data_IF_360960588368
#
_entry.id   IF_360960588368
#
_cell.length_a   1.000
_cell.length_b   1.000
_cell.length_c   1.000
_cell.angle_alpha   90.00
_cell.angle_beta   90.00
_cell.angle_gamma   90.00
#
_symmetry.space_group_name_H-M   'P 1'
#
loop_
_entity.id
_entity.type
_entity.pdbx_description
1 polymer ?
#
# COMPACT_ATOMS: atom_id res chain seq x y z
N UNK A 1 -22.59 -2.00 8.24
CA UNK A 1 -22.55 -1.21 8.38
C UNK A 1 -20.62 -0.25 7.85
N UNK A 2 -20.93 -0.01 7.13
CA UNK A 2 -19.62 0.15 6.23
C UNK A 2 -18.94 0.70 6.80
N UNK A 3 -17.70 0.27 7.35
CA UNK A 3 -16.15 0.94 8.00
C UNK A 3 -15.08 1.51 7.30
N UNK A 4 -15.13 2.81 6.72
CA UNK A 4 -14.26 3.25 5.52
C UNK A 4 -14.06 4.81 5.82
N UNK A 5 -13.12 5.26 5.69
CA UNK A 5 -12.31 6.64 5.57
C UNK A 5 -13.48 7.16 4.17
N UNK A 6 -13.86 8.35 4.55
CA UNK A 6 -14.42 9.16 3.52
C UNK A 6 -13.43 10.46 3.31
N UNK A 7 -13.77 11.02 1.80
CA UNK A 7 -12.98 12.14 1.77
C UNK A 7 -13.84 13.41 2.55
N UNK A 8 -13.07 14.35 2.96
CA UNK A 8 -13.94 15.76 3.00
C UNK A 8 -14.03 16.17 1.95
N UNK A 9 -15.19 16.55 1.59
CA UNK A 9 -15.74 17.22 -0.25
C UNK A 9 -15.66 16.53 -1.16
N UNK A 10 -15.83 15.15 -1.32
CA UNK A 10 -16.32 14.43 -2.53
C UNK A 10 -15.52 14.50 -3.28
N UNK A 11 -14.35 14.83 -3.63
CA UNK A 11 -13.38 15.20 -4.59
C UNK A 11 -12.91 13.95 -5.76
N UNK A 12 -13.87 13.49 -6.43
CA UNK A 12 -13.73 12.53 -7.39
C UNK A 12 -12.02 12.34 -8.36
N UNK A 13 -11.37 13.45 -8.33
CA UNK A 13 -9.93 14.07 -8.64
C UNK A 13 -9.10 14.33 -7.68
N UNK A 14 -9.84 14.08 -6.37
CA UNK A 14 -8.36 15.04 -5.44
C UNK A 14 -7.25 13.46 -5.39
N UNK A 15 -6.45 13.83 -4.48
CA UNK A 15 -5.81 12.80 -4.17
C UNK A 15 -5.89 11.49 -3.83
N UNK A 16 -6.09 10.36 -3.45
CA UNK A 16 -6.12 8.92 -3.10
C UNK A 16 -5.27 8.68 -1.73
N UNK A 17 -6.63 8.15 -0.43
CA UNK A 17 -5.94 7.66 0.91
C UNK A 17 -4.94 7.51 0.28
N UNK A 18 -3.99 6.52 -0.12
CA UNK A 18 -2.70 6.09 -0.35
C UNK A 18 -1.69 6.82 -0.88
N UNK A 19 -1.70 7.41 -1.45
CA UNK A 19 -0.84 8.45 -2.07
C UNK A 19 -0.81 9.73 -0.94
N UNK A 20 -2.14 10.23 -0.73
CA UNK A 20 -1.77 11.59 0.22
C UNK A 20 -0.54 11.06 1.70
N UNK A 21 -1.04 9.82 2.05
CA UNK A 21 -0.47 9.08 2.91
C UNK A 21 0.97 9.09 2.07
N UNK A 22 1.64 8.71 1.52
CA UNK A 22 2.68 8.37 0.66
C UNK A 22 3.45 9.90 0.77
N UNK A 23 2.37 10.98 0.58
CA UNK A 23 3.09 12.45 0.12
C UNK A 23 3.38 12.95 1.82
N UNK A 24 2.82 12.92 2.62
CA UNK A 24 2.86 13.12 4.47
C UNK A 24 3.70 12.16 4.78
N UNK A 25 4.02 11.05 4.45
CA UNK A 25 5.34 10.43 4.89
C UNK A 25 6.54 11.37 4.07
N UNK A 26 6.59 11.02 3.35
CA UNK A 26 8.02 11.43 2.92
C UNK A 26 8.31 13.07 3.33
N UNK A 27 7.06 13.53 3.20
CA UNK A 27 7.37 15.39 4.06
C UNK A 27 7.75 15.00 5.10
N UNK A 28 7.16 14.50 5.98
CA UNK A 28 7.34 14.35 7.49
C UNK A 28 8.70 13.63 7.93
N UNK A 29 9.40 12.69 7.21
CA UNK A 29 10.51 11.64 7.20
C UNK A 29 11.49 12.13 7.98
N UNK A 30 11.91 11.57 8.86
CA UNK A 30 12.86 11.60 9.91
C UNK A 30 14.42 12.20 9.79
N UNK A 31 14.47 11.51 8.59
CA UNK A 31 15.66 11.57 8.33
C UNK A 31 17.00 10.69 8.90
N UNK A 32 17.59 10.96 9.50
CA UNK A 32 18.64 9.97 10.75
C UNK A 32 18.03 10.19 12.25
N UNK A 33 17.64 8.59 12.83
CA UNK A 33 17.48 8.09 13.88
C UNK A 33 18.66 7.83 14.32
N UNK A 34 18.61 8.39 15.84
CA UNK A 34 19.40 7.70 16.67
C UNK A 34 19.08 6.54 17.41
N UNK A 35 20.23 5.59 17.70
CA UNK A 35 19.93 4.59 18.40
C UNK A 35 20.97 4.17 19.48
N UNK A 36 20.98 3.62 20.53
CA UNK A 36 22.27 3.37 21.44
C UNK A 36 22.64 1.10 21.00
N UNK A 37 23.45 1.11 20.68
CA UNK A 37 23.68 0.01 20.27
C UNK A 37 23.97 -1.15 21.41
N UNK A 38 24.64 -2.33 21.36
CA UNK A 38 24.85 -3.19 22.62
C UNK A 38 25.85 -3.11 23.09
N UNK A 39 27.06 -2.00 22.92
CA UNK A 39 27.92 -1.40 23.47
C UNK A 39 27.52 -0.17 24.09
N UNK A 40 26.53 0.39 24.16
CA UNK A 40 25.98 1.58 24.87
C UNK A 40 26.22 2.65 24.32
N UNK A 41 26.65 2.71 22.77
CA UNK A 41 27.32 3.53 22.09
C UNK A 41 26.18 4.13 21.21
N UNK A 42 26.20 5.41 21.74
CA UNK A 42 24.78 5.91 20.71
C UNK A 42 25.19 6.03 19.17
N UNK A 43 24.76 5.32 18.20
CA UNK A 43 24.85 5.49 16.70
C UNK A 43 23.64 5.99 15.85
N UNK A 44 23.83 6.63 14.56
CA UNK A 44 22.48 7.00 13.73
C UNK A 44 22.93 5.55 12.94
N UNK A 45 21.36 6.05 12.50
CA UNK A 45 20.89 5.14 10.75
C UNK A 45 19.44 5.73 10.15
N UNK A 46 19.51 6.01 9.00
CA UNK A 46 18.24 6.42 7.92
C UNK A 46 17.09 5.40 9.15
N UNK A 47 16.09 6.57 9.10
CA UNK A 47 14.25 5.74 9.18
C UNK A 47 14.02 4.94 8.15
N UNK A 48 13.80 3.66 8.35
CA UNK A 48 13.36 2.66 7.75
C UNK A 48 12.27 1.80 7.98
N UNK A 49 11.34 2.32 8.96
CA UNK A 49 10.10 1.52 9.69
C UNK A 49 9.15 2.64 9.90
N UNK A 50 8.22 2.20 10.34
CA UNK A 50 7.30 3.87 10.83
C UNK A 50 7.89 3.83 12.56
N UNK A 51 7.75 2.99 12.58
CA UNK A 51 8.15 2.93 14.19
C UNK A 51 9.27 3.83 14.30
N UNK A 52 10.03 4.18 13.31
CA UNK A 52 11.25 5.39 13.74
C UNK A 52 10.63 6.87 13.39
N UNK A 53 9.39 6.94 13.05
CA UNK A 53 8.68 8.28 12.82
C UNK A 53 8.63 8.48 14.61
N UNK A 54 8.65 7.65 15.21
CA UNK A 54 8.16 8.05 16.73
C UNK A 54 9.30 9.04 17.50
N UNK A 55 10.44 8.43 16.88
CA UNK A 55 12.02 8.44 17.96
C UNK A 55 12.82 10.04 17.71
N UNK A 56 12.00 10.85 16.76
CA UNK A 56 12.48 12.41 16.42
C UNK A 56 11.12 13.32 17.26
N UNK A 57 11.54 14.11 17.47
CA UNK A 57 10.88 15.19 18.48
C UNK A 57 11.39 16.79 17.76
N UNK A 58 10.26 17.51 17.60
CA UNK A 58 10.74 18.56 17.92
C UNK A 58 10.71 19.11 19.27
N UNK A 59 11.27 20.47 19.58
CA UNK A 59 11.12 21.06 21.19
C UNK A 59 10.10 20.98 21.77
N UNK A 60 8.76 21.06 20.86
CA UNK A 60 7.55 20.94 21.83
C UNK A 60 6.95 19.22 21.88
N UNK A 61 7.89 18.54 21.92
CA UNK A 61 7.42 16.89 22.08
C UNK A 61 7.10 16.32 21.52
N UNK A 62 6.38 17.03 20.05
CA UNK A 62 5.94 15.93 18.86
C UNK A 62 6.98 15.51 17.83
N UNK A 63 5.81 13.68 17.72
CA UNK A 63 7.00 13.28 16.66
C UNK A 63 6.83 13.84 15.45
N UNK A 64 7.38 13.00 14.41
CA UNK A 64 6.92 13.10 12.69
C UNK A 64 5.99 12.17 12.58
N UNK A 65 5.63 11.35 13.47
CA UNK A 65 4.56 10.62 13.28
C UNK A 65 3.27 10.52 14.12
N UNK A 66 3.22 11.67 15.07
CA UNK A 66 2.18 12.10 15.41
C UNK A 66 1.99 13.59 14.38
N UNK A 67 2.85 14.31 13.38
CA UNK A 67 2.18 15.52 12.53
C UNK A 67 1.86 14.27 11.33
N UNK A 68 1.97 13.20 11.26
CA UNK A 68 1.79 12.55 9.90
C UNK A 68 0.14 12.17 10.07
N UNK A 69 -0.17 11.73 11.30
CA UNK A 69 -1.20 11.69 11.76
C UNK A 69 -2.50 12.28 11.82
N UNK A 70 -1.86 13.77 12.41
CA UNK A 70 -2.12 14.93 12.46
C UNK A 70 -3.11 15.73 11.17
N UNK A 71 -1.76 15.45 9.98
CA UNK A 71 -2.10 15.89 8.58
C UNK A 71 -3.00 15.45 7.72
N UNK A 72 -2.92 13.48 8.41
CA UNK A 72 -4.08 13.06 7.72
C UNK A 72 -5.24 12.84 7.89
N UNK A 73 -5.67 13.47 9.38
CA UNK A 73 -6.45 13.62 9.68
C UNK A 73 -7.40 15.06 9.65
N UNK A 74 -6.45 15.98 8.76
CA UNK A 74 -7.37 16.83 8.38
C UNK A 74 -7.92 16.63 6.84
N UNK A 75 -7.24 15.71 6.34
CA UNK A 75 -8.05 15.66 5.44
C UNK A 75 -9.19 14.18 5.05
N UNK A 76 -9.39 13.29 6.19
CA UNK A 76 -10.54 12.51 6.06
C UNK A 76 -11.27 12.38 7.28
N UNK A 77 -11.92 11.80 7.28
CA UNK A 77 -12.82 11.88 8.32
C UNK A 77 -13.53 9.84 8.70
N UNK A 78 -13.75 9.89 9.62
CA UNK A 78 -14.75 8.38 10.29
C UNK A 78 -15.44 9.34 11.09
N UNK A 79 -16.59 8.41 11.22
CA UNK A 79 -18.11 8.10 12.85
C UNK A 79 -17.01 8.33 13.90
N UNK A 80 -17.41 9.07 14.72
CA UNK A 80 -16.69 8.43 16.08
C UNK A 80 -16.72 7.34 16.88
N UNK A 81 -18.23 6.78 16.81
CA UNK A 81 -17.41 5.17 17.24
C UNK A 81 -16.81 4.17 16.00
N UNK A 82 -15.78 4.54 15.17
CA UNK A 82 -14.54 4.43 15.04
C UNK A 82 -13.42 4.82 14.57
N UNK A 83 -13.24 5.58 15.16
CA UNK A 83 -12.02 6.49 15.40
C UNK A 83 -10.61 5.77 15.71
N UNK A 84 -11.11 4.94 17.30
CA UNK A 84 -10.19 3.83 17.64
C UNK A 84 -9.67 2.98 16.40
N UNK A 85 -10.49 2.04 15.66
CA UNK A 85 -10.16 0.98 14.70
C UNK A 85 -9.40 1.75 13.50
N UNK A 86 -10.22 3.04 13.01
CA UNK A 86 -9.60 3.56 11.90
C UNK A 86 -8.11 4.19 11.83
N UNK A 87 -8.07 4.84 13.61
CA UNK A 87 -6.32 5.05 13.66
C UNK A 87 -5.21 3.62 14.12
N UNK A 88 -6.01 2.45 14.45
CA UNK A 88 -4.77 1.34 14.22
C UNK A 88 -5.06 0.94 12.91
N UNK A 89 -5.85 0.89 11.41
CA UNK A 89 -5.88 0.59 10.85
C UNK A 89 -4.79 1.93 9.66
N UNK A 90 -4.72 2.86 10.31
CA UNK A 90 -3.96 4.28 10.10
C UNK A 90 -2.31 3.71 10.42
N UNK A 91 -2.23 3.48 11.70
CA UNK A 91 -1.07 2.63 12.01
C UNK A 91 -0.63 1.46 10.98
N UNK A 92 -0.95 0.48 10.55
CA UNK A 92 -0.79 -0.75 9.95
C UNK A 92 -0.46 -0.16 8.59
N UNK A 93 -1.40 0.68 7.93
CA UNK A 93 -1.44 1.36 6.46
C UNK A 93 0.12 2.09 6.67
N UNK A 94 0.92 2.45 7.43
CA UNK A 94 1.93 3.82 7.67
C UNK A 94 2.75 2.54 7.68
N UNK A 95 3.00 1.71 8.64
CA UNK A 95 4.06 0.82 7.90
C UNK A 95 4.44 0.03 7.42
N UNK A 96 3.54 -0.20 6.20
CA UNK A 96 3.20 -1.45 4.67
C UNK A 96 4.31 0.11 3.59
N UNK A 97 3.13 1.42 4.18
CA UNK A 97 3.33 2.57 3.25
C UNK A 97 5.18 2.97 3.29
N UNK A 98 5.66 3.17 4.65
CA UNK A 98 6.94 3.65 4.74
C UNK A 98 7.72 2.78 3.76
N UNK A 99 7.82 1.19 3.78
CA UNK A 99 8.50 0.25 3.23
C UNK A 99 8.22 0.58 1.40
N UNK A 100 6.81 0.58 1.41
CA UNK A 100 7.08 1.36 -0.15
C UNK A 100 7.39 2.63 -0.92
N UNK A 101 7.66 3.51 -0.08
CA UNK A 101 7.47 4.53 -0.51
C UNK A 101 9.13 4.61 -0.43
N UNK A 102 9.88 3.62 0.72
CA UNK A 102 12.03 3.75 0.58
C UNK A 102 12.07 3.10 -0.73
N UNK A 103 11.11 1.55 -1.12
CA UNK A 103 11.33 0.79 -2.28
C UNK A 103 11.47 1.73 -3.41
N UNK A 104 10.33 2.54 -3.73
CA UNK A 104 9.94 3.16 -4.87
C UNK A 104 11.14 4.42 -4.57
N UNK A 105 11.68 5.00 -3.70
CA UNK A 105 12.55 6.12 -4.34
C UNK A 105 13.87 5.22 -4.27
N UNK A 106 13.96 4.10 -3.95
CA UNK A 106 15.40 3.08 -4.88
C UNK A 106 15.11 2.89 -6.29
N UNK A 107 14.09 2.77 -6.97
CA UNK A 107 13.75 2.53 -7.92
C UNK A 107 13.94 4.37 -8.44
N UNK A 108 13.10 4.71 -8.35
CA UNK A 108 13.34 6.40 -8.64
C UNK A 108 14.84 6.93 -8.79
N UNK A 109 15.88 6.50 -7.53
CA UNK A 109 17.04 6.59 -8.45
C UNK A 109 18.23 6.05 -9.25
N UNK A 110 17.43 4.60 -9.44
CA UNK A 110 17.71 4.08 -11.01
C UNK A 110 17.63 4.45 -12.21
N UNK A 111 16.44 5.33 -12.06
CA UNK A 111 15.31 6.15 -13.27
C UNK A 111 16.04 7.34 -13.26
N UNK A 112 16.18 8.30 -12.35
CA UNK A 112 17.19 9.07 -12.57
C UNK A 112 19.17 9.06 -13.03
N UNK A 113 19.56 7.92 -12.75
CA UNK A 113 20.87 7.71 -13.12
C UNK A 113 20.82 7.47 -14.11
N UNK A 114 19.68 6.48 -14.50
CA UNK A 114 19.51 6.02 -16.38
C UNK A 114 19.31 7.40 -17.09
N UNK A 115 18.17 7.95 -16.62
CA UNK A 115 18.05 9.33 -16.94
C UNK A 115 19.12 10.52 -17.64
N UNK A 116 19.99 10.63 -16.75
CA UNK A 116 21.05 11.07 -16.60
C UNK A 116 22.23 10.87 -17.49
N UNK A 117 21.98 9.75 -18.06
CA UNK A 117 23.00 8.90 -19.30
C UNK A 117 22.15 8.57 -20.66
N UNK A 118 21.18 9.33 -20.62
CA UNK A 118 20.28 9.09 -21.52
C UNK A 118 19.59 7.76 -21.85
N UNK A 119 19.19 6.96 -20.94
CA UNK A 119 18.29 6.09 -21.13
C UNK A 119 17.26 5.97 -20.07
N UNK A 120 15.71 6.05 -20.72
CA UNK A 120 14.66 6.30 -20.52
C UNK A 120 14.45 4.68 -19.86
N UNK A 121 14.14 4.48 -18.46
CA UNK A 121 13.46 3.29 -18.03
C UNK A 121 12.07 3.31 -17.68
N UNK A 122 11.25 2.50 -17.68
CA UNK A 122 10.35 2.44 -17.02
C UNK A 122 10.30 1.36 -15.82
N UNK A 123 9.21 1.23 -14.74
CA UNK A 123 8.92 1.30 -13.39
C UNK A 123 10.21 -0.63 -13.73
N UNK A 124 9.87 -1.68 -14.27
CA UNK A 124 10.08 -2.75 -14.50
C UNK A 124 10.95 -2.79 -14.63
N UNK A 125 11.56 -2.13 -15.71
CA UNK A 125 13.25 -1.87 -15.67
C UNK A 125 14.01 -1.96 -14.69
N UNK A 126 13.41 -0.89 -14.33
CA UNK A 126 14.39 0.17 -13.20
C UNK A 126 14.13 -0.66 -11.66
N UNK A 127 12.74 -1.58 -11.51
CA UNK A 127 12.96 -2.60 -10.64
C UNK A 127 14.24 -3.23 -10.51
N UNK A 128 14.46 -4.02 -11.84
CA UNK A 128 15.45 -5.21 -11.88
C UNK A 128 16.83 -4.93 -11.81
N UNK A 129 17.23 -3.47 -11.99
CA UNK A 129 18.83 -3.45 -12.18
C UNK A 129 18.69 -2.59 -10.68
N UNK A 130 20.45 -3.40 -10.48
CA UNK A 130 20.92 -2.63 -9.02
C UNK A 130 22.44 -1.79 -9.63
N UNK A 131 21.78 -0.59 -8.71
CA UNK A 131 23.10 0.21 -8.83
C UNK A 131 24.13 0.17 -8.14
N UNK A 132 25.42 0.21 -8.30
CA UNK A 132 26.81 1.08 -7.44
C UNK A 132 26.43 1.96 -5.90
N UNK A 133 27.03 1.82 -5.14
CA UNK A 133 26.96 3.38 -3.94
C UNK A 133 27.23 4.41 -4.88
N UNK A 134 28.53 4.50 -5.43
CA UNK A 134 28.90 5.64 -6.47
C UNK A 134 27.55 6.22 -6.94
N UNK A 135 27.16 5.34 -8.03
CA UNK A 135 25.84 5.67 -8.85
C UNK A 135 24.41 6.06 -8.42
N UNK A 136 24.44 5.28 -6.84
CA UNK A 136 23.28 5.87 -6.05
C UNK A 136 23.47 6.81 -5.66
N UNK A 137 24.91 7.39 -5.23
CA UNK A 137 24.99 8.57 -4.59
C UNK A 137 24.93 9.85 -5.71
N UNK A 138 25.48 9.54 -7.06
CA UNK A 138 24.70 10.63 -8.03
C UNK A 138 23.62 10.88 -8.58
N UNK A 139 22.59 9.68 -7.93
CA UNK A 139 21.18 9.85 -8.44
C UNK A 139 20.36 10.10 -7.58
N UNK A 140 20.61 11.27 -6.93
CA UNK A 140 19.55 11.64 -5.28
C UNK A 140 18.24 12.14 -5.66
N UNK A 141 17.81 11.46 -4.82
CA UNK A 141 16.24 11.47 -4.74
C UNK A 141 15.90 12.23 -3.95
N UNK A 142 14.95 13.77 -4.33
CA UNK A 142 14.40 15.32 -3.96
C UNK A 142 14.44 15.28 -2.70
N UNK A 143 13.40 14.29 -2.27
CA UNK A 143 12.76 14.49 -0.90
C UNK A 143 13.85 13.77 0.25
N UNK A 144 14.57 13.51 -0.26
CA UNK A 144 15.95 12.84 0.68
C UNK A 144 16.97 14.19 1.18
N UNK A 145 17.52 14.59 2.28
CA UNK A 145 18.24 15.07 2.38
C UNK A 145 19.46 15.26 2.30
N UNK A 146 20.32 15.92 1.44
CA UNK A 146 22.02 15.75 0.98
C UNK A 146 22.51 14.80 2.72
N UNK A 147 22.40 15.04 3.97
CA UNK A 147 23.24 14.68 4.83
C UNK A 147 22.00 12.85 5.28
N UNK A 148 21.10 12.52 4.66
CA UNK A 148 20.65 11.55 4.59
C UNK A 148 20.58 10.40 3.51
N UNK A 149 21.15 10.89 2.41
CA UNK A 149 20.77 10.49 1.05
C UNK A 149 22.20 9.32 1.51
N UNK A 150 23.25 9.54 1.42
CA UNK A 150 24.53 8.75 1.45
C UNK A 150 24.29 7.41 2.66
N UNK A 151 23.23 7.52 3.72
CA UNK A 151 22.93 6.26 4.90
C UNK A 151 22.44 5.57 4.04
N UNK A 152 21.34 5.92 3.35
CA UNK A 152 20.12 5.15 2.57
C UNK A 152 20.83 4.48 0.87
N UNK A 153 21.86 5.20 0.00
CA UNK A 153 22.70 4.15 -0.59
C UNK A 153 23.35 3.23 0.07
N UNK A 154 24.02 3.66 1.23
CA UNK A 154 24.40 2.29 1.77
C UNK A 154 23.91 1.38 2.13
N UNK A 155 22.57 1.65 2.99
CA UNK A 155 21.92 0.52 3.14
C UNK A 155 21.02 -0.23 2.24
N UNK A 156 21.06 0.29 0.85
CA UNK A 156 20.99 -0.14 -0.50
C UNK A 156 21.52 -1.08 -0.89
N UNK A 157 23.23 -0.54 -0.62
CA UNK A 157 24.39 -1.57 -1.40
C UNK A 157 24.56 -2.24 -0.09
N UNK A 158 23.76 -2.94 1.22
CA UNK A 158 24.49 -3.97 2.08
C UNK A 158 24.03 -5.12 1.28
N UNK A 159 24.58 -5.78 2.43
CA UNK A 159 24.27 -7.27 1.98
C UNK A 159 23.03 -7.45 2.67
N UNK A 160 23.23 -7.46 3.95
CA UNK A 160 21.37 -7.53 4.13
C UNK A 160 20.00 -7.39 3.54
N UNK A 161 20.21 -5.91 2.98
CA UNK A 161 19.39 -5.69 1.58
C UNK A 161 19.17 -6.70 0.77
N UNK A 162 20.23 -6.84 -0.23
CA UNK A 162 20.29 -7.52 -1.40
C UNK A 162 19.94 -8.90 -1.05
N UNK A 163 20.57 -9.95 -0.24
CA UNK A 163 19.64 -11.04 0.21
C UNK A 163 18.54 -10.95 0.40
N UNK A 164 17.85 -9.88 1.18
CA UNK A 164 16.25 -10.16 1.12
C UNK A 164 15.44 -9.51 -0.09
N UNK A 165 16.03 -8.42 -0.72
CA UNK A 165 15.43 -8.05 -1.67
C UNK A 165 15.15 -9.26 -3.08
N UNK A 166 16.58 -10.26 -3.03
CA UNK A 166 16.61 -11.08 -3.59
C UNK A 166 15.97 -12.46 -3.77
N UNK A 167 15.71 -12.52 -1.87
CA UNK A 167 14.55 -13.78 -1.74
C UNK A 167 13.34 -13.07 -2.16
N UNK A 168 12.25 -11.82 -1.45
CA UNK A 168 11.44 -11.41 -2.06
C UNK A 168 11.56 -11.81 -3.62
N UNK A 169 12.09 -11.40 -4.40
CA UNK A 169 12.17 -11.36 -5.77
C UNK A 169 11.65 -12.49 -6.48
N UNK A 170 12.72 -14.11 -5.66
CA UNK A 170 12.35 -15.37 -6.14
C UNK A 170 11.22 -15.84 -5.67
N UNK A 171 10.13 -15.32 -4.55
CA UNK A 171 9.60 -15.71 -4.01
C UNK A 171 8.26 -15.17 -4.82
N UNK A 172 8.43 -14.07 -4.79
CA UNK A 172 7.16 -13.10 -6.28
C UNK A 172 7.05 -14.29 -7.41
N UNK A 173 8.33 -14.48 -8.08
CA UNK A 173 8.62 -15.43 -9.32
C UNK A 173 7.93 -16.78 -9.14
N UNK A 174 8.23 -17.33 -7.77
CA UNK A 174 7.55 -18.72 -7.56
C UNK A 174 6.38 -18.95 -8.21
N UNK A 175 5.61 -18.12 -7.79
CA UNK A 175 4.07 -18.20 -7.56
C UNK A 175 3.65 -18.40 -9.27
N UNK A 176 2.66 -19.63 -9.00
CA UNK A 176 2.15 -20.28 -10.79
C UNK A 176 0.80 -19.79 -11.01
N UNK A 177 0.38 -19.14 -9.59
CA UNK A 177 -1.28 -18.58 -9.65
C UNK A 177 -1.06 -17.26 -9.04
N UNK A 178 -0.89 -16.62 -9.78
CA UNK A 178 -0.95 -15.31 -8.85
C UNK A 178 -2.37 -14.52 -8.99
N UNK A 179 -2.33 -14.87 -7.79
CA UNK A 179 -3.70 -13.99 -7.04
C UNK A 179 -3.65 -12.66 -6.66
N UNK A 180 -2.70 -11.54 -7.56
CA UNK A 180 -3.00 -10.66 -7.37
C UNK A 180 -4.08 -9.54 -8.27
N UNK A 181 -4.67 -8.26 -7.32
CA UNK A 181 -5.65 -7.81 -8.04
C UNK A 181 -4.99 -7.16 -9.57
N UNK A 182 -5.79 -6.92 -10.71
CA UNK A 182 -5.86 -6.78 -12.03
C UNK A 182 -5.99 -5.24 -12.22
N UNK A 183 -6.73 -5.14 -11.82
CA UNK A 183 -7.21 -3.49 -12.07
C UNK A 183 -6.52 -2.51 -11.68
N UNK A 184 -5.28 -2.60 -11.09
CA UNK A 184 -4.29 -1.64 -10.85
C UNK A 184 -4.60 -1.03 -8.99
N UNK A 185 -3.81 0.71 -9.34
CA UNK A 185 -3.71 0.65 -7.40
C UNK A 185 -4.88 0.93 -6.63
N UNK A 186 -6.04 0.82 -7.62
CA UNK A 186 -7.45 1.42 -7.16
C UNK A 186 -7.45 0.95 -6.09
N UNK A 187 -8.11 0.78 -4.38
CA UNK A 187 -8.35 0.17 -3.33
C UNK A 187 -9.63 -0.33 -3.34
N UNK A 188 -10.04 -1.48 -2.77
CA UNK A 188 -11.35 -2.15 -2.52
C UNK A 188 -12.37 -0.80 -2.39
N UNK A 189 -12.44 0.00 -1.88
CA UNK A 189 -13.76 1.14 -1.61
C UNK A 189 -13.42 1.74 -2.70
N UNK A 190 -12.95 2.25 -3.38
CA UNK A 190 -12.86 2.83 -4.85
C UNK A 190 -13.60 2.39 -5.77
N UNK A 191 -13.08 1.06 -5.55
CA UNK A 191 -14.20 -0.14 -6.68
C UNK A 191 -15.67 -0.29 -6.20
N UNK A 192 -15.93 -0.02 -4.97
CA UNK A 192 -17.22 -0.20 -4.83
C UNK A 192 -18.04 1.17 -4.64
N UNK A 193 -17.38 1.92 -4.50
CA UNK A 193 -17.91 3.50 -4.98
C UNK A 193 -17.89 3.76 -6.59
N UNK A 194 -17.24 3.22 -7.41
CA UNK A 194 -17.53 3.11 -8.95
C UNK A 194 -18.25 1.97 -9.28
N UNK A 195 -18.39 1.14 -8.70
CA UNK A 195 -19.39 -0.27 -9.19
C UNK A 195 -20.93 0.89 -8.37
N UNK A 196 -21.14 1.34 -7.44
CA UNK A 196 -22.41 1.94 -6.97
C UNK A 196 -22.59 3.35 -7.99
N UNK A 197 -21.89 4.16 -8.23
CA UNK A 197 -22.12 4.97 -9.00
C UNK A 197 -22.03 4.74 -10.42
N UNK A 198 -21.61 4.04 -10.92
CA UNK A 198 -22.28 3.46 -12.27
C UNK A 198 -22.80 2.24 -12.50
N UNK A 199 -23.35 1.79 -11.83
CA UNK A 199 -24.12 0.53 -11.86
C UNK A 199 -25.15 0.19 -11.00
N UNK A 200 -25.23 0.99 -9.86
CA UNK A 200 -26.34 1.02 -8.96
C UNK A 200 -25.65 -0.04 -7.52
N UNK A 201 -26.17 0.53 -6.31
CA UNK A 201 -26.08 -0.04 -5.22
C UNK A 201 -25.81 -1.68 -5.28
N UNK A 202 -26.72 -2.56 -5.90
CA UNK A 202 -26.97 -4.02 -6.10
C UNK A 202 -25.94 -4.49 -6.65
N UNK A 203 -24.53 -3.56 -7.55
CA UNK A 203 -24.05 -4.17 -8.35
C UNK A 203 -22.61 -3.87 -7.35
N UNK A 204 -22.38 -2.55 -6.46
CA UNK A 204 -21.48 -2.82 -5.44
C UNK A 204 -21.53 -3.65 -4.16
N UNK A 205 -21.72 -4.50 -4.68
CA UNK A 205 -21.62 -5.79 -3.58
C UNK A 205 -20.04 -5.81 -2.79
N UNK A 206 -19.53 -6.49 -2.06
CA UNK A 206 -18.55 -6.91 -1.51
C UNK A 206 -17.84 -8.00 -2.46
N UNK A 207 -19.02 -8.83 -2.49
CA UNK A 207 -18.49 -10.01 -3.37
C UNK A 207 -18.12 -9.90 -4.83
N UNK A 208 -19.26 -9.17 -5.79
CA UNK A 208 -18.84 -8.17 -6.93
C UNK A 208 -17.54 -7.24 -6.89
N UNK A 209 -17.49 -6.42 -6.22
CA UNK A 209 -16.29 -5.81 -5.65
C UNK A 209 -14.91 -6.67 -5.74
N UNK A 210 -14.96 -7.61 -4.92
CA UNK A 210 -13.65 -8.95 -4.99
C UNK A 210 -13.94 -9.24 -6.32
N UNK A 211 -14.64 -9.88 -6.87
CA UNK A 211 -14.60 -10.56 -8.10
C UNK A 211 -13.81 -9.52 -9.19
N UNK A 212 -14.58 -8.26 -9.30
CA UNK A 212 -13.86 -7.04 -10.36
C UNK A 212 -12.67 -7.01 -10.31
N UNK A 213 -12.18 -7.06 -8.51
CA UNK A 213 -11.02 -6.44 -8.18
C UNK A 213 -9.56 -7.89 -8.80
N UNK A 214 -10.24 -8.82 -9.04
CA UNK A 214 -9.65 -9.93 -9.17
C UNK A 214 -9.47 -10.20 -10.59
N UNK A 215 -10.53 -9.91 -11.18
CA UNK A 215 -10.54 -10.46 -12.99
C UNK A 215 -10.30 -9.26 -13.96
N UNK A 216 -10.02 -7.46 -13.07
CA UNK A 216 -9.94 -6.55 -13.64
C UNK A 216 -10.86 -5.75 -14.31
N UNK A 217 -10.77 -4.77 -13.88
CA UNK A 217 -12.11 -3.54 -14.41
C UNK A 217 -12.41 -3.33 -16.05
N UNK A 218 -11.40 -3.85 -16.90
CA UNK A 218 -11.20 -4.19 -18.16
C UNK A 218 -12.18 -5.54 -18.59
N UNK A 219 -12.71 -6.55 -17.72
CA UNK A 219 -13.14 -7.34 -18.14
C UNK A 219 -14.88 -7.15 -17.22
N UNK A 220 -15.15 -5.69 -17.29
CA UNK A 220 -16.78 -5.65 -16.48
C UNK A 220 -17.31 -6.05 -17.71
N UNK A 221 -18.50 -6.61 -17.61
CA UNK A 221 -19.78 -6.55 -18.76
C UNK A 221 -20.38 -5.00 -18.31
N UNK A 222 -21.41 -4.76 -19.11
CA UNK A 222 -21.97 -3.87 -19.71
C UNK A 222 -23.60 -3.37 -18.32
N UNK A 223 -23.42 -4.51 -17.32
CA UNK A 223 -24.10 -4.88 -16.31
C UNK A 223 -23.64 -5.06 -14.72
N UNK A 224 -22.14 -4.49 -14.56
CA UNK A 224 -21.70 -4.28 -13.77
C UNK A 224 -20.95 -5.55 -13.28
N UNK A 225 -21.02 -6.28 -13.74
CA UNK A 225 -20.99 -7.75 -13.37
C UNK A 225 -19.16 -7.99 -13.65
N UNK A 226 -18.71 -9.19 -12.85
CA UNK A 226 -17.32 -9.03 -13.27
C UNK A 226 -16.69 -10.66 -13.91
N UNK A 227 -16.10 -10.44 -15.00
CA UNK A 227 -15.60 -10.92 -15.90
C UNK A 227 -14.72 -12.39 -15.69
N UNK A 228 -14.03 -13.42 -15.55
CA UNK A 228 -13.41 -14.45 -15.67
C UNK A 228 -12.48 -14.22 -14.37
N UNK A 229 -12.36 -14.69 -13.12
CA UNK A 229 -10.88 -15.08 -12.56
C UNK A 229 -9.81 -15.51 -13.30
N UNK A 230 -8.93 -15.61 -13.17
CA UNK A 230 -7.58 -16.46 -14.17
C UNK A 230 -6.89 -17.21 -12.87
N UNK A 231 -7.11 -16.39 -11.60
CA UNK A 231 -6.53 -16.78 -10.40
C UNK A 231 -7.51 -17.97 -9.88
N UNK A 232 -6.81 -19.69 -10.01
CA UNK A 232 -7.49 -20.25 -9.52
C UNK A 232 -7.75 -20.49 -7.90
N UNK A 233 -6.83 -19.84 -7.06
CA UNK A 233 -7.33 -19.77 -5.59
C UNK A 233 -8.04 -18.44 -5.03
N UNK A 234 -8.19 -18.23 -6.34
CA UNK A 234 -8.82 -16.85 -6.08
C UNK A 234 -10.21 -16.87 -6.21
N UNK A 235 -10.53 -17.38 -7.40
CA UNK A 235 -11.59 -18.36 -8.28
C UNK A 235 -12.17 -19.37 -6.71
N UNK A 236 -11.56 -20.06 -6.45
CA UNK A 236 -11.89 -21.13 -5.58
C UNK A 236 -12.35 -20.47 -4.39
N UNK A 237 -11.20 -19.24 -3.36
CA UNK A 237 -12.15 -18.33 -2.24
C UNK A 237 -13.17 -17.66 -2.57
N UNK A 238 -14.25 -17.36 -4.02
CA UNK A 238 -14.90 -16.80 -4.11
C UNK A 238 -16.01 -18.35 -4.31
N UNK A 239 -16.57 -19.59 -5.07
CA UNK A 239 -16.35 -20.24 -5.20
C UNK A 239 -17.10 -21.16 -3.77
N UNK A 240 -15.97 -21.52 -2.73
CA UNK A 240 -16.18 -21.68 -1.87
C UNK A 240 -17.11 -21.68 -0.65
N UNK A 241 -16.94 -19.48 -0.76
CA UNK A 241 -17.56 -19.16 -0.03
C UNK A 241 -19.41 -18.75 -0.18
N UNK A 242 -19.76 -18.67 -1.94
CA UNK A 242 -20.88 -18.80 -2.24
C UNK A 242 -21.79 -20.17 -2.04
N UNK A 243 -20.86 -21.33 -1.95
CA UNK A 243 -21.67 -22.74 -1.40
C UNK A 243 -21.92 -22.18 -0.17
N UNK A 244 -21.22 -21.85 0.62
CA UNK A 244 -21.49 -22.07 2.04
C UNK A 244 -22.50 -20.67 2.62
N UNK A 245 -22.32 -19.98 1.94
CA UNK A 245 -23.73 -19.20 1.63
C UNK A 245 -24.61 -19.83 1.32
N UNK A 246 -25.28 -20.38 0.37
CA UNK A 246 -26.09 -20.70 -0.06
C UNK A 246 -26.58 -22.57 0.58
N UNK A 247 -25.29 -22.81 1.62
CA UNK A 247 -25.75 -23.90 2.60
C UNK A 247 -26.03 -23.41 3.92
N UNK A 248 -26.16 -21.97 4.16
CA UNK A 248 -26.54 -21.27 5.68
C UNK A 248 -27.96 -20.79 5.30
N UNK A 249 -27.92 -20.13 3.92
CA UNK A 249 -29.11 -19.54 3.22
C UNK A 249 -30.05 -19.92 2.26
N UNK A 250 -30.58 -21.16 2.03
CA UNK A 250 -30.43 -21.83 0.99
C UNK A 250 -31.95 -21.07 0.32
N UNK A 251 -32.97 -20.31 0.88
CA UNK A 251 -33.58 -19.32 0.11
C UNK A 251 -33.59 -17.72 0.04
N UNK A 252 -32.28 -17.25 0.19
CA UNK A 252 -32.05 -15.56 0.35
C UNK A 252 -31.03 -15.62 0.05
N UNK A 253 -29.95 -16.50 0.01
CA UNK A 253 -28.45 -16.05 -0.24
C UNK A 253 -27.91 -14.80 -0.79
N UNK A 254 -28.85 -14.54 -1.70
CA UNK A 254 -28.60 -13.47 -2.93
C UNK A 254 -29.00 -12.60 -2.69
N UNK A 255 -29.71 -12.33 -1.83
CA UNK A 255 -30.30 -10.89 -0.94
C UNK A 255 -29.02 -10.01 -0.54
N UNK A 256 -28.21 -11.13 0.54
CA UNK A 256 -26.89 -10.98 1.12
C UNK A 256 -25.60 -10.61 0.45
N UNK A 257 -25.29 -9.98 1.04
CA UNK A 257 -23.78 -8.60 0.64
C UNK A 257 -22.66 -10.01 1.14
N UNK A 258 -22.47 -9.63 1.89
CA UNK A 258 -21.40 -10.38 3.21
C UNK A 258 -21.95 -11.17 4.46
N UNK A 259 -21.74 -12.45 4.53
CA UNK A 259 -21.90 -12.71 5.69
C UNK A 259 -20.47 -13.65 6.87
N UNK A 260 -19.94 -12.08 7.82
CA UNK A 260 -18.61 -12.50 8.23
C UNK A 260 -18.56 -14.24 9.01
N UNK A 261 -19.80 -14.51 9.22
CA UNK A 261 -19.69 -15.61 10.10
C UNK A 261 -19.68 -16.90 8.94
N UNK A 262 -20.51 -16.91 8.21
CA UNK A 262 -19.95 -17.81 6.84
C UNK A 262 -18.40 -17.55 6.15
N UNK A 263 -18.18 -16.51 6.20
CA UNK A 263 -17.01 -16.26 5.67
C UNK A 263 -15.42 -16.86 6.77
N UNK A 264 -16.03 -16.89 7.73
CA UNK A 264 -14.60 -17.12 8.99
C UNK A 264 -14.41 -18.51 9.01
N UNK A 265 -16.04 -19.50 8.30
CA UNK A 265 -15.63 -21.07 8.47
C UNK A 265 -15.81 -21.68 7.30
N UNK A 266 -15.31 -20.79 6.19
CA UNK A 266 -15.15 -21.78 4.82
C UNK A 266 -13.41 -21.64 4.73
#
# INVERSE_FOLDING_TARGET
MYRQFKYLGGNPNGYKYGSELGVILKREYPGLVKYMDDSGVTRSRPALEWEDYYLVHEDEGVSNADRVKQEFWRCFEVTESNRVEADRILESYARRKVKDILYQARVDAVKIYYDDHGEELDDKMACARELTLEQYLASRVDWFSPTVWPHICSYWCSKEFKEARCRGQKSRLQSKDVAQNRGGSRPFTEYRQFLEHKFGPEKATIMNTYAVMKSGMENLDENGNSGAISSQKAQKHLDDYSTSMKEAYPENWQDMDLDERVLYNT
#
